data_IF_884827738825
#
_entry.id   IF_884827738825
#
_cell.length_a   1.000
_cell.length_b   1.000
_cell.length_c   1.000
_cell.angle_alpha   90.00
_cell.angle_beta   90.00
_cell.angle_gamma   90.00
#
_symmetry.space_group_name_H-M   'P 1'
#
loop_
_entity.id
_entity.type
_entity.pdbx_description
1 polymer ?
#
# COMPACT_ATOMS: atom_id res chain seq x y z
N UNK A 1 15.50 24.17 -18.11
CA UNK A 1 14.55 23.46 -17.90
C UNK A 1 14.97 21.62 -17.38
N UNK A 2 15.74 21.32 -16.63
CA UNK A 2 15.97 20.34 -16.05
C UNK A 2 15.05 20.02 -15.07
N UNK A 3 14.88 20.65 -13.96
CA UNK A 3 13.34 20.52 -12.98
C UNK A 3 11.81 19.74 -13.72
N UNK A 4 11.82 20.22 -14.89
CA UNK A 4 10.67 19.22 -15.07
C UNK A 4 11.03 17.55 -15.74
N UNK A 5 11.98 17.54 -16.05
CA UNK A 5 12.52 15.82 -16.38
C UNK A 5 12.28 15.27 -14.93
N UNK A 6 13.04 15.78 -13.72
CA UNK A 6 13.14 15.00 -12.59
C UNK A 6 11.72 15.04 -11.68
N UNK A 7 10.93 15.81 -11.58
CA UNK A 7 9.54 15.31 -11.92
C UNK A 7 8.80 14.50 -11.85
N UNK A 8 8.91 14.42 -13.73
CA UNK A 8 8.55 13.28 -14.10
C UNK A 8 9.33 11.64 -14.15
N UNK A 9 10.31 11.46 -13.72
CA UNK A 9 10.79 10.48 -13.19
C UNK A 9 10.86 10.54 -11.57
N UNK A 10 10.85 10.90 -11.08
CA UNK A 10 10.33 10.71 -9.45
C UNK A 10 8.43 10.33 -9.85
N UNK A 11 7.96 10.90 -10.35
CA UNK A 11 6.22 10.27 -10.62
C UNK A 11 6.36 8.82 -11.03
N UNK A 12 7.41 8.29 -12.03
CA UNK A 12 7.36 7.39 -12.42
C UNK A 12 7.93 6.54 -11.14
N UNK A 13 8.41 6.91 -10.66
CA UNK A 13 9.53 6.24 -9.69
C UNK A 13 8.32 5.37 -8.68
N UNK A 14 7.37 6.72 -8.27
CA UNK A 14 6.36 6.31 -7.53
C UNK A 14 5.87 5.29 -7.57
N UNK A 15 5.25 5.64 -8.93
CA UNK A 15 4.22 4.40 -9.84
C UNK A 15 4.83 3.12 -9.48
N UNK A 16 6.13 2.44 -9.70
CA UNK A 16 6.32 1.70 -9.82
C UNK A 16 6.77 0.98 -8.52
N UNK A 17 6.81 1.73 -7.43
CA UNK A 17 6.80 1.19 -6.19
C UNK A 17 5.95 1.09 -5.53
N UNK A 18 4.94 1.91 -5.60
CA UNK A 18 3.29 1.25 -5.80
C UNK A 18 2.85 0.39 -5.88
N UNK A 19 3.35 -0.08 -7.47
CA UNK A 19 2.87 -1.32 -8.10
C UNK A 19 3.35 -2.80 -6.93
N UNK A 20 4.94 -2.01 -6.88
CA UNK A 20 5.53 -3.23 -6.65
C UNK A 20 5.07 -4.02 -4.92
N UNK A 21 4.78 -2.54 -3.84
CA UNK A 21 4.08 -2.69 -2.05
C UNK A 21 2.75 -3.31 -3.44
N UNK A 22 2.35 -3.21 -3.90
CA UNK A 22 0.50 -3.65 -4.05
C UNK A 22 0.71 -5.36 -4.28
N UNK A 23 1.76 -5.56 -4.99
CA UNK A 23 2.07 -6.97 -5.33
C UNK A 23 2.54 -7.79 -4.07
N UNK A 24 3.45 -7.01 -3.65
CA UNK A 24 3.94 -7.36 -1.96
C UNK A 24 2.72 -7.64 -0.92
N UNK A 25 1.57 -6.93 -0.78
CA UNK A 25 0.67 -7.08 0.23
C UNK A 25 -0.38 -8.02 -0.25
N UNK A 26 -0.63 -8.18 -1.55
CA UNK A 26 -1.23 -9.25 -2.30
C UNK A 26 -0.42 -10.86 -1.92
N UNK A 27 0.43 -10.96 -2.04
CA UNK A 27 1.75 -12.26 -1.70
C UNK A 27 1.40 -12.39 0.04
N UNK A 28 1.40 -11.33 0.88
CA UNK A 28 1.12 -11.51 2.37
C UNK A 28 0.20 -11.83 2.55
N UNK A 29 -1.25 -11.29 1.76
CA UNK A 29 -2.41 -11.83 2.15
C UNK A 29 -2.93 -13.01 1.48
N UNK A 30 -2.44 -13.59 0.61
CA UNK A 30 -2.40 -15.29 0.57
C UNK A 30 -1.56 -16.02 1.35
N UNK A 31 -0.31 -15.35 1.77
CA UNK A 31 0.60 -16.55 2.84
C UNK A 31 -0.19 -16.47 3.81
N UNK A 32 -1.09 -15.31 4.87
CA UNK A 32 -1.72 -15.33 5.67
C UNK A 32 -2.99 -15.85 5.71
N UNK A 33 -3.43 -16.08 4.79
CA UNK A 33 -4.97 -16.94 4.45
C UNK A 33 -4.93 -18.56 4.51
N UNK A 34 -3.49 -18.44 3.86
CA UNK A 34 -2.80 -20.08 3.82
C UNK A 34 -2.90 -20.58 5.47
N UNK A 35 -2.21 -19.92 6.57
CA UNK A 35 -2.36 -19.78 8.00
C UNK A 35 -3.68 -19.60 9.01
N UNK A 36 -4.60 -19.50 8.18
CA UNK A 36 -6.02 -19.31 8.68
C UNK A 36 -6.46 -18.02 9.30
N UNK A 37 -5.36 -16.81 9.09
CA UNK A 37 -5.29 -15.59 9.73
C UNK A 37 -6.21 -15.19 9.35
N UNK A 38 -7.55 -15.24 9.40
CA UNK A 38 -8.56 -14.52 8.68
C UNK A 38 -8.67 -12.81 8.51
N UNK A 39 -8.10 -12.04 10.56
CA UNK A 39 -7.71 -11.02 10.10
C UNK A 39 -6.71 -10.35 9.34
N UNK A 40 -5.71 -10.99 9.56
CA UNK A 40 -4.74 -10.61 8.78
C UNK A 40 -4.35 -10.51 7.25
N UNK A 41 -5.31 -11.35 6.62
CA UNK A 41 -5.80 -11.16 5.38
C UNK A 41 -6.34 -10.44 4.86
N UNK A 42 -7.20 -10.06 5.91
CA UNK A 42 -7.91 -8.98 5.56
C UNK A 42 -7.56 -7.66 5.87
N UNK A 43 -6.81 -7.53 6.87
CA UNK A 43 -5.72 -6.22 6.67
C UNK A 43 -5.05 -5.74 5.49
N UNK A 44 -3.93 -6.94 5.20
CA UNK A 44 -3.03 -7.09 4.21
C UNK A 44 -3.98 -6.87 2.57
N UNK A 45 -5.32 -7.39 2.57
CA UNK A 45 -6.31 -7.11 1.57
C UNK A 45 -6.59 -5.41 1.25
N UNK A 46 -7.17 -5.26 3.02
CA UNK A 46 -7.50 -3.35 2.73
C UNK A 46 -6.50 -2.74 2.69
N UNK A 47 -5.16 -2.60 2.81
CA UNK A 47 -4.12 -1.87 2.47
C UNK A 47 -3.69 -2.18 0.61
N UNK A 48 -3.74 -3.12 0.50
CA UNK A 48 -3.51 -3.85 -0.75
C UNK A 48 -4.62 -2.58 -1.83
N UNK A 49 -6.07 -2.35 -1.41
CA UNK A 49 -7.07 -1.52 -2.08
C UNK A 49 -6.68 -0.56 -1.90
N UNK A 50 -6.36 0.03 -1.28
CA UNK A 50 -5.69 1.42 -0.63
C UNK A 50 -4.54 1.81 -1.48
N UNK A 51 -3.54 0.64 -1.94
CA UNK A 51 -2.39 1.13 -2.52
C UNK A 51 -2.51 1.19 -3.72
N UNK A 52 -3.97 0.55 -4.51
CA UNK A 52 -3.76 -0.22 -5.74
C UNK A 52 -3.56 1.28 -6.61
N UNK A 53 -2.78 0.64 -7.88
CA UNK A 53 -2.64 1.63 -8.21
C UNK A 53 -3.47 2.12 -9.78
N UNK A 54 -5.14 1.66 -9.28
CA UNK A 54 -6.18 2.01 -10.18
C UNK A 54 -7.27 2.82 -9.09
N UNK A 55 -6.55 2.52 -8.04
CA UNK A 55 -7.06 3.96 -7.20
C UNK A 55 -7.03 5.18 -7.28
N UNK A 56 -8.10 5.75 -8.36
CA UNK A 56 -7.85 7.15 -8.90
C UNK A 56 -7.71 8.34 -7.55
N UNK A 57 -7.29 7.89 -6.72
CA UNK A 57 -6.98 8.73 -5.36
C UNK A 57 -6.35 10.09 -5.95
N UNK A 58 -6.14 11.03 -5.35
CA UNK A 58 -4.66 12.14 -5.34
C UNK A 58 -4.00 11.55 -4.57
N UNK A 59 -2.94 11.80 -4.58
CA UNK A 59 -1.45 11.23 -4.27
C UNK A 59 -1.29 11.44 -2.98
N UNK A 60 -1.94 12.74 -2.48
CA UNK A 60 -2.10 13.42 -1.03
C UNK A 60 -2.76 12.74 -0.16
N UNK A 61 -3.96 12.13 -0.45
CA UNK A 61 -4.85 11.51 0.06
C UNK A 61 -4.55 9.90 0.29
N UNK A 62 -3.68 9.42 -0.61
CA UNK A 62 -3.04 8.16 -0.41
C UNK A 62 -2.61 7.55 0.54
N UNK A 63 -1.54 8.65 0.50
CA UNK A 63 -0.36 9.23 1.81
C UNK A 63 -1.00 8.95 2.99
N UNK A 64 -1.70 9.78 3.11
CA UNK A 64 -2.77 9.88 4.52
C UNK A 64 -3.90 9.01 4.47
N UNK A 65 -4.06 8.05 3.94
CA UNK A 65 -4.96 7.23 4.29
C UNK A 65 -4.07 5.80 4.54
N UNK A 66 -2.92 5.49 3.76
CA UNK A 66 -1.93 4.63 3.86
C UNK A 66 -1.48 4.62 5.49
N UNK A 67 -0.86 5.94 6.00
CA UNK A 67 -0.22 6.64 6.93
C UNK A 67 -1.34 5.82 8.13
N UNK A 68 -2.79 6.68 8.09
CA UNK A 68 -3.78 6.18 8.87
C UNK A 68 -4.07 4.14 9.41
N UNK A 69 -4.12 3.96 8.25
CA UNK A 69 -4.64 2.47 8.56
C UNK A 69 -3.12 1.60 8.73
N UNK A 70 -2.06 1.91 8.55
CA UNK A 70 -0.74 1.55 9.55
C UNK A 70 -0.96 1.40 11.08
N UNK A 71 -1.40 2.98 11.07
CA UNK A 71 -1.09 3.20 12.45
C UNK A 71 -2.51 2.49 13.21
N UNK A 72 -3.70 2.57 12.54
CA UNK A 72 -4.59 1.01 12.94
C UNK A 72 -4.21 0.29 13.16
N UNK A 73 -3.40 -0.42 12.19
CA UNK A 73 -2.79 -2.04 12.73
C UNK A 73 -2.07 -1.80 13.53
N UNK A 74 -0.86 -1.30 14.06
CA UNK A 74 -0.43 -0.89 15.16
C UNK A 74 -1.01 -0.86 15.79
N UNK A 75 -2.43 -0.53 16.18
CA UNK A 75 -2.86 -0.52 17.68
C UNK A 75 -3.99 -1.49 17.64
N UNK A 76 -4.25 -2.14 16.81
CA UNK A 76 -5.13 -3.37 16.56
C UNK A 76 -4.52 -4.36 17.30
N UNK A 77 -2.87 -4.59 17.24
CA UNK A 77 -1.84 -5.57 17.85
C UNK A 77 -1.11 -5.97 16.92
N UNK A 78 -1.09 -6.39 15.57
CA UNK A 78 -0.81 -6.83 14.55
C UNK A 78 0.30 -7.19 14.14
N UNK A 79 1.57 -6.65 14.91
CA UNK A 79 2.97 -6.65 14.80
C UNK A 79 3.50 -7.13 15.97
N UNK A 80 2.53 -7.79 17.37
CA UNK A 80 3.33 -8.32 17.95
C UNK A 80 3.40 -9.98 18.11
#
# INVERSE_FOLDING_TARGET
MRYLYDVKLWDRIESVVEFLIFVALVIAAIIKLTHNDFLQTLFYIVLAVIISPWLGMNRVRKRYVLVTVYILGLFVGYFH
#
